data_IF_183697984412
#
_entry.id   IF_183697984412
#
_cell.length_a   1.000
_cell.length_b   1.000
_cell.length_c   1.000
_cell.angle_alpha   90.00
_cell.angle_beta   90.00
_cell.angle_gamma   90.00
#
_symmetry.space_group_name_H-M   'P 1'
#
loop_
_entity.id
_entity.type
_entity.pdbx_description
1 polymer ?
#
# COMPACT_ATOMS: atom_id res chain seq x y z
N UNK A 1 -2.72 9.94 -7.85
CA UNK A 1 -2.91 8.82 -6.64
C UNK A 1 -1.96 7.78 -6.47
N UNK A 2 -1.93 7.63 -5.57
CA UNK A 2 -0.70 6.85 -4.83
C UNK A 2 -1.06 6.01 -3.82
N UNK A 3 0.00 4.56 -3.72
CA UNK A 3 -0.33 3.70 -3.05
C UNK A 3 -0.79 4.06 -1.43
N UNK A 4 -2.04 3.29 -0.67
CA UNK A 4 -2.94 3.59 0.17
C UNK A 4 -2.12 2.44 1.23
N UNK A 5 -2.10 3.26 3.01
CA UNK A 5 -2.01 1.94 3.56
C UNK A 5 -2.53 0.48 4.04
N UNK A 6 -3.89 0.71 3.55
CA UNK A 6 -5.01 -0.56 3.22
C UNK A 6 -4.66 -1.34 2.21
N UNK A 7 -3.70 -1.10 1.33
CA UNK A 7 -2.52 -1.91 0.51
C UNK A 7 -1.55 -2.05 1.30
N UNK A 8 -1.22 -1.43 1.90
CA UNK A 8 0.72 -1.77 2.35
C UNK A 8 0.11 -3.01 3.40
N UNK A 9 -1.23 -3.04 4.25
CA UNK A 9 -1.89 -3.78 5.22
C UNK A 9 -2.12 -5.15 4.48
N UNK A 10 -2.87 -5.29 2.90
CA UNK A 10 -2.86 -6.59 2.43
C UNK A 10 -1.90 -7.08 2.25
N UNK A 11 -0.40 -6.61 2.32
CA UNK A 11 0.61 -7.37 2.12
C UNK A 11 0.92 -8.40 3.49
N UNK A 12 0.66 -9.39 3.64
CA UNK A 12 0.75 -10.01 4.96
C UNK A 12 2.22 -10.50 5.58
N UNK A 13 2.18 -10.38 7.22
CA UNK A 13 3.13 -11.18 7.80
C UNK A 13 3.50 -12.12 7.29
N UNK A 14 4.91 -12.48 7.44
CA UNK A 14 5.78 -14.19 7.20
C UNK A 14 5.25 -15.27 8.15
N UNK A 15 5.13 -14.68 9.57
CA UNK A 15 5.32 -15.41 10.22
C UNK A 15 3.28 -15.63 10.85
N UNK A 16 2.63 -14.90 10.41
CA UNK A 16 1.24 -15.14 10.13
C UNK A 16 0.29 -16.42 10.79
N UNK A 17 -0.20 -16.62 11.57
CA UNK A 17 -1.26 -17.47 12.24
C UNK A 17 -2.84 -17.62 11.14
N UNK A 18 -2.65 -16.19 10.62
CA UNK A 18 -3.96 -15.62 9.56
C UNK A 18 -3.18 -15.79 8.01
N UNK A 19 -2.97 -17.04 7.34
CA UNK A 19 -2.59 -16.28 6.30
C UNK A 19 -3.48 -16.55 5.54
N UNK A 20 -2.93 -15.47 4.20
CA UNK A 20 -3.83 -15.06 3.30
C UNK A 20 -5.13 -13.85 3.50
N UNK A 21 -4.80 -12.79 4.73
CA UNK A 21 -5.87 -12.00 5.14
C UNK A 21 -4.83 -10.36 5.57
N UNK A 22 -5.13 -9.72 5.88
CA UNK A 22 -4.51 -8.39 6.19
C UNK A 22 -3.87 -8.46 7.43
N UNK A 23 -2.30 -7.88 7.51
CA UNK A 23 -1.50 -7.87 8.22
C UNK A 23 -1.67 -6.36 9.02
N UNK A 24 -2.08 -5.67 9.83
CA UNK A 24 -2.22 -4.64 9.96
C UNK A 24 -0.74 -3.93 10.31
N UNK A 25 -0.82 -2.45 10.12
CA UNK A 25 0.66 -2.00 10.42
C UNK A 25 0.09 -1.36 11.94
N UNK A 26 1.18 -1.57 13.02
CA UNK A 26 0.71 -1.67 14.26
C UNK A 26 1.31 0.19 14.68
N UNK A 27 0.30 1.09 14.83
CA UNK A 27 0.81 2.66 14.95
C UNK A 27 0.64 2.89 16.36
N UNK A 28 0.09 2.17 17.33
CA UNK A 28 -0.30 2.88 18.64
C UNK A 28 -0.33 1.21 19.44
N UNK A 29 0.44 1.12 20.46
CA UNK A 29 -0.01 0.25 21.64
C UNK A 29 -0.47 0.68 23.33
N UNK A 30 -1.61 0.44 23.95
CA UNK A 30 -1.61 0.54 25.51
C UNK A 30 -2.05 2.29 25.52
N UNK A 31 -2.74 2.62 24.09
CA UNK A 31 -3.36 3.71 24.18
C UNK A 31 -2.04 5.20 23.97
N UNK A 32 -1.03 4.77 23.55
CA UNK A 32 0.27 5.66 23.20
C UNK A 32 0.88 5.17 22.04
N UNK A 33 1.36 6.00 21.52
CA UNK A 33 2.24 5.60 19.70
C UNK A 33 3.12 4.92 19.93
N UNK A 34 3.15 4.13 19.00
CA UNK A 34 4.18 3.08 19.09
C UNK A 34 5.11 3.65 17.97
N UNK A 35 6.41 3.20 18.64
CA UNK A 35 8.26 3.63 18.47
C UNK A 35 8.68 2.86 17.86
N UNK A 36 9.14 2.98 16.50
CA UNK A 36 10.15 1.76 15.80
C UNK A 36 11.37 2.65 15.77
N UNK A 37 12.18 1.25 15.98
CA UNK A 37 14.09 1.81 15.96
C UNK A 37 14.20 2.74 14.61
N UNK A 38 13.60 2.48 13.52
CA UNK A 38 14.06 2.12 12.16
C UNK A 38 12.88 2.25 11.05
N UNK A 39 12.54 3.62 10.46
CA UNK A 39 11.46 3.88 9.46
C UNK A 39 11.05 2.89 8.43
N UNK A 40 11.40 1.82 8.47
CA UNK A 40 11.14 0.67 7.75
C UNK A 40 10.73 -0.57 8.73
N UNK A 41 10.61 -0.69 10.12
CA UNK A 41 10.36 -1.58 10.39
C UNK A 41 9.53 -1.82 10.55
N UNK A 42 8.25 -1.05 10.60
CA UNK A 42 6.99 -1.41 10.39
C UNK A 42 6.10 -2.40 9.03
N UNK A 43 7.08 -2.37 8.27
CA UNK A 43 7.24 -2.80 6.72
C UNK A 43 7.86 -4.31 6.70
N UNK A 44 8.80 -4.66 7.51
CA UNK A 44 9.63 -5.72 7.63
C UNK A 44 8.64 -7.08 7.79
N UNK A 45 9.29 -8.26 7.54
CA UNK A 45 8.91 -9.53 7.23
C UNK A 45 7.40 -9.57 6.88
N UNK A 46 7.38 -8.60 6.04
CA UNK A 46 5.66 -8.96 4.91
C UNK A 46 6.09 -9.52 3.66
N UNK A 47 5.20 -10.17 3.29
CA UNK A 47 4.87 -10.52 1.33
C UNK A 47 6.10 -9.61 0.94
N UNK A 48 7.27 -10.47 0.20
CA UNK A 48 8.27 -9.92 -0.14
C UNK A 48 7.56 -9.41 -1.84
N UNK A 49 6.42 -9.29 -2.30
CA UNK A 49 5.50 -8.40 -3.31
C UNK A 49 5.22 -7.02 -2.85
N UNK A 50 5.58 -7.23 -1.49
CA UNK A 50 5.28 -5.47 -0.94
C UNK A 50 6.58 -4.30 -1.41
N UNK A 51 7.73 -5.27 -1.51
CA UNK A 51 9.00 -4.41 -1.56
C UNK A 51 8.72 -4.11 -3.59
N UNK A 52 8.40 -5.02 -3.92
CA UNK A 52 7.96 -4.96 -5.62
C UNK A 52 7.75 -4.16 -5.91
N UNK A 53 6.20 -3.59 -5.43
CA UNK A 53 5.51 -3.04 -5.66
C UNK A 53 5.28 -1.53 -4.93
N UNK A 54 5.42 -1.85 -3.74
CA UNK A 54 5.59 -0.01 -3.26
C UNK A 54 6.58 0.54 -2.41
N UNK A 55 6.79 1.60 -2.64
CA UNK A 55 7.99 2.35 -1.83
C UNK A 55 7.28 2.57 -0.44
N UNK A 56 7.83 2.59 0.41
CA UNK A 56 7.64 2.76 2.14
C UNK A 56 8.80 3.69 2.61
N UNK A 57 8.33 3.68 3.47
CA UNK A 57 9.41 4.85 4.57
C UNK A 57 10.40 3.44 4.31
N UNK A 58 12.00 4.26 4.18
CA UNK A 58 12.81 3.52 4.92
C UNK A 58 13.47 2.48 3.42
N UNK A 59 12.23 2.24 2.34
CA UNK A 59 12.59 1.69 1.28
C UNK A 59 14.15 2.60 0.41
N UNK A 60 14.62 1.80 -0.26
CA UNK A 60 15.64 2.16 -1.52
C UNK A 60 15.04 2.54 -2.91
N UNK A 61 15.31 3.34 -3.50
CA UNK A 61 14.96 3.42 -5.15
C UNK A 61 16.01 3.86 -5.71
N UNK A 62 16.96 3.12 -6.59
CA UNK A 62 18.19 3.49 -7.11
C UNK A 62 19.60 3.68 -6.75
N UNK A 63 19.33 2.54 -5.55
CA UNK A 63 20.32 2.89 -4.41
C UNK A 63 20.19 4.55 -3.38
N UNK A 64 19.03 4.58 -3.66
CA UNK A 64 18.64 5.92 -2.47
C UNK A 64 18.00 5.84 -1.99
N UNK A 65 18.16 6.02 -0.63
CA UNK A 65 16.88 5.86 0.23
C UNK A 65 15.83 6.75 0.56
N UNK A 66 14.46 6.35 0.64
CA UNK A 66 13.63 7.00 0.46
C UNK A 66 12.73 7.99 1.99
N UNK A 67 13.18 8.63 2.10
CA UNK A 67 12.86 9.25 3.62
C UNK A 67 11.07 10.04 3.09
N UNK A 68 10.25 9.77 4.11
CA UNK A 68 9.08 9.80 3.66
C UNK A 68 8.38 10.98 5.02
N UNK A 69 9.22 11.38 5.44
CA UNK A 69 9.12 11.91 6.83
C UNK A 69 8.11 13.44 6.35
N UNK A 70 6.84 13.25 6.92
CA UNK A 70 5.87 14.34 7.28
C UNK A 70 5.64 15.34 8.04
N UNK A 71 6.51 15.31 9.18
CA UNK A 71 6.57 16.03 10.59
C UNK A 71 7.71 15.25 11.96
N UNK A 72 6.97 15.33 13.25
CA UNK A 72 8.21 15.13 13.74
C UNK A 72 7.08 15.11 15.23
N UNK A 73 7.32 14.23 16.05
CA UNK A 73 6.13 14.16 17.18
C UNK A 73 6.85 14.61 18.43
N UNK A 74 6.39 15.33 19.19
CA UNK A 74 7.47 16.36 19.62
C UNK A 74 6.31 15.91 21.40
N UNK A 75 7.34 15.89 22.31
CA UNK A 75 6.53 15.75 23.50
C UNK A 75 6.43 17.22 25.02
N UNK A 76 5.15 17.76 24.76
CA UNK A 76 4.81 19.16 25.33
C UNK A 76 4.15 19.26 26.53
N UNK A 77 4.62 19.77 27.29
CA UNK A 77 3.81 18.69 28.91
C UNK A 77 3.40 17.98 29.20
N UNK A 78 4.37 16.64 28.66
CA UNK A 78 3.75 15.24 28.66
C UNK A 78 3.12 14.63 28.08
N UNK A 79 2.56 15.22 27.11
CA UNK A 79 1.43 14.97 25.56
C UNK A 79 2.44 15.05 24.71
N UNK A 80 2.30 14.12 23.16
CA UNK A 80 2.75 13.91 22.30
C UNK A 80 2.01 14.79 21.19
N UNK A 81 2.78 15.64 21.09
CA UNK A 81 2.08 17.13 19.72
C UNK A 81 2.59 16.72 18.33
N UNK A 82 2.05 16.36 17.42
CA UNK A 82 2.42 16.72 15.80
C UNK A 82 2.96 17.25 15.43
N UNK A 83 4.05 17.99 14.98
CA UNK A 83 4.53 19.31 14.16
C UNK A 83 4.92 18.55 13.20
N UNK A 84 4.21 19.23 11.76
CA UNK A 84 3.95 19.24 11.07
C UNK A 84 4.00 20.83 9.70
N UNK A 85 4.70 20.21 8.30
CA UNK A 85 4.73 21.65 7.87
C UNK A 85 5.66 21.15 6.34
N UNK A 86 5.70 22.33 5.94
CA UNK A 86 6.29 22.15 4.39
C UNK A 86 7.68 22.09 4.20
N UNK A 87 8.43 22.27 3.11
CA UNK A 87 9.36 21.83 3.04
C UNK A 87 10.25 22.62 3.49
N UNK A 88 9.86 24.08 3.52
CA UNK A 88 10.61 25.36 4.45
C UNK A 88 10.74 24.98 6.01
N UNK A 89 9.60 24.60 6.38
CA UNK A 89 9.50 24.47 7.79
C UNK A 89 10.61 23.27 8.59
N UNK A 90 11.31 24.19 9.95
CA UNK A 90 12.16 23.80 10.75
C UNK A 90 11.60 23.45 11.47
N UNK A 91 12.08 22.57 12.93
CA UNK A 91 12.43 22.43 14.29
C UNK A 91 13.08 23.66 14.80
N UNK A 92 12.80 23.73 15.99
CA UNK A 92 13.63 24.66 16.91
C UNK A 92 15.00 24.10 16.74
N UNK A 93 15.46 23.24 16.58
CA UNK A 93 17.20 23.12 16.06
C UNK A 93 17.09 23.15 14.68
N UNK A 94 16.37 23.78 13.99
CA UNK A 94 16.91 24.01 12.80
C UNK A 94 16.56 22.75 11.33
N UNK A 95 16.03 21.47 12.07
CA UNK A 95 16.16 20.45 10.85
C UNK A 95 14.77 20.19 10.49
N UNK A 96 14.85 19.95 9.59
CA UNK A 96 13.84 20.04 8.22
C UNK A 96 12.72 19.08 8.93
N UNK A 97 10.83 19.86 9.02
CA UNK A 97 10.02 18.59 9.14
C UNK A 97 9.66 17.33 8.69
N UNK A 98 9.88 18.59 7.39
CA UNK A 98 9.10 17.31 5.96
C UNK A 98 10.34 17.12 5.22
N UNK A 99 10.46 15.76 5.07
CA UNK A 99 11.58 15.47 3.93
C UNK A 99 11.07 15.73 2.44
N UNK A 100 11.61 15.57 1.36
CA UNK A 100 11.90 16.14 0.11
C UNK A 100 11.33 15.24 -0.53
N UNK A 101 11.06 14.36 -0.05
CA UNK A 101 10.19 13.27 -0.95
C UNK A 101 8.95 12.91 0.63
N UNK A 102 8.81 13.31 1.40
CA UNK A 102 8.05 13.52 2.28
C UNK A 102 6.07 14.14 1.73
N UNK A 103 5.33 13.30 2.32
CA UNK A 103 4.43 14.55 1.99
C UNK A 103 3.66 15.76 2.80
N UNK A 104 3.66 16.56 2.16
CA UNK A 104 3.20 18.24 1.98
C UNK A 104 1.95 18.17 2.09
N UNK A 105 1.17 18.70 2.90
CA UNK A 105 0.06 20.14 2.95
C UNK A 105 0.02 20.79 1.51
N UNK A 106 0.89 21.65 1.24
CA UNK A 106 0.46 22.27 -0.16
C UNK A 106 0.20 21.38 -1.16
N UNK A 107 -0.58 21.82 -2.05
CA UNK A 107 -1.11 21.26 -3.05
C UNK A 107 -0.14 20.89 -4.62
N UNK A 108 1.14 20.87 -3.76
CA UNK A 108 2.09 20.94 -5.02
C UNK A 108 1.62 19.72 -6.38
N UNK A 109 1.94 19.79 -7.25
CA UNK A 109 1.77 18.96 -8.57
C UNK A 109 3.16 17.97 -8.09
N UNK A 110 2.69 16.87 -8.14
CA UNK A 110 3.52 15.42 -7.58
C UNK A 110 3.95 14.70 -6.89
N UNK A 111 3.20 15.55 -5.34
CA UNK A 111 3.40 15.38 -4.36
C UNK A 111 2.54 13.97 -3.87
N UNK A 112 2.65 12.99 -3.32
CA UNK A 112 2.07 12.05 -2.63
C UNK A 112 1.49 12.02 -1.53
N UNK A 113 0.36 12.01 -1.33
CA UNK A 113 -0.30 12.32 0.36
C UNK A 113 -0.49 11.36 1.14
N UNK A 114 -0.04 9.99 0.76
CA UNK A 114 -0.43 8.75 1.68
C UNK A 114 0.81 8.29 2.24
N UNK A 115 1.78 8.86 1.60
CA UNK A 115 3.11 8.50 2.62
C UNK A 115 3.81 7.14 1.95
N UNK A 116 3.56 6.65 0.62
CA UNK A 116 4.16 5.64 -0.23
C UNK A 116 3.93 5.79 -1.47
N UNK A 117 4.71 5.09 -2.24
CA UNK A 117 5.03 5.54 -3.79
C UNK A 117 5.08 4.24 -4.71
N UNK A 118 4.70 4.07 -5.57
CA UNK A 118 4.75 3.23 -6.61
C UNK A 118 6.17 2.61 -6.57
N UNK A 119 6.50 1.37 -7.07
CA UNK A 119 7.94 1.10 -7.17
C UNK A 119 7.62 -0.24 -8.42
N UNK A 120 6.61 -0.40 -8.76
CA UNK A 120 6.05 -1.55 -9.53
C UNK A 120 6.21 -0.75 -11.14
N UNK A 121 6.85 -1.17 -11.65
CA UNK A 121 6.96 -0.60 -13.50
C UNK A 121 8.16 0.51 -13.44
N UNK A 122 8.47 0.76 -12.21
CA UNK A 122 9.52 1.55 -12.50
C UNK A 122 10.52 0.98 -12.67
N UNK A 123 11.12 1.40 -13.99
CA UNK A 123 12.94 1.15 -14.52
C UNK A 123 13.76 2.08 -13.49
N UNK A 124 14.39 0.50 -12.68
CA UNK A 124 15.55 1.23 -11.69
C UNK A 124 16.55 1.16 -12.52
N UNK A 125 17.12 1.22 -14.05
CA UNK A 125 18.25 1.86 -14.31
C UNK A 125 18.44 3.61 -14.33
N UNK A 126 20.18 3.22 -13.70
CA UNK A 126 20.39 5.03 -13.93
C UNK A 126 20.20 5.62 -14.76
N UNK A 127 19.41 7.17 -14.82
CA UNK A 127 18.46 7.67 -15.97
C UNK A 127 17.47 7.55 -16.42
N UNK A 128 16.81 6.02 -16.53
CA UNK A 128 15.48 5.69 -16.85
C UNK A 128 14.12 6.27 -15.98
N UNK A 129 13.13 5.91 -16.51
CA UNK A 129 12.16 6.62 -15.72
C UNK A 129 11.67 7.96 -15.13
N UNK A 130 12.59 9.14 -15.72
CA UNK A 130 12.90 10.93 -15.26
C UNK A 130 12.10 11.06 -16.26
N UNK A 131 11.90 12.24 -16.05
CA UNK A 131 10.91 13.25 -16.42
C UNK A 131 11.75 13.48 -18.36
N UNK A 132 11.16 13.56 -19.29
CA UNK A 132 11.26 12.87 -21.09
C UNK A 132 12.61 12.58 -21.25
N UNK A 133 12.78 11.43 -20.18
CA UNK A 133 13.85 10.01 -20.61
C UNK A 133 12.42 8.86 -20.73
N UNK A 134 12.78 7.84 -21.61
CA UNK A 134 12.51 6.93 -22.48
C UNK A 134 12.54 5.58 -21.17
N UNK A 135 11.37 5.23 -20.98
CA UNK A 135 11.71 3.50 -19.85
C UNK A 135 11.68 1.78 -21.18
N UNK A 136 12.60 1.29 -20.99
CA UNK A 136 12.11 0.10 -21.25
C UNK A 136 11.29 -1.07 -20.83
N UNK A 137 10.81 -0.24 -19.45
CA UNK A 137 9.97 -1.33 -19.03
C UNK A 137 8.20 -1.15 -19.73
N UNK A 138 8.09 -2.72 -19.58
CA UNK A 138 6.66 -2.95 -20.25
C UNK A 138 5.44 -3.37 -18.99
N UNK A 139 4.59 -3.39 -18.95
CA UNK A 139 3.45 -3.83 -18.55
C UNK A 139 2.88 -5.16 -19.54
N UNK A 140 2.94 -6.35 -18.29
CA UNK A 140 2.13 -7.67 -18.97
C UNK A 140 0.58 -7.15 -19.25
N UNK A 141 0.14 -7.77 -20.14
CA UNK A 141 -1.48 -8.23 -20.45
C UNK A 141 -1.91 -9.27 -19.61
N UNK A 142 -1.15 -10.19 -19.65
CA UNK A 142 -1.33 -11.44 -19.07
C UNK A 142 -0.37 -12.59 -18.67
N UNK A 143 -0.14 -12.73 -17.78
CA UNK A 143 0.61 -14.00 -17.23
C UNK A 143 0.13 -15.51 -16.22
N UNK A 144 1.42 -16.13 -16.14
CA UNK A 144 1.08 -17.45 -15.62
C UNK A 144 0.28 -17.41 -14.45
N UNK A 145 0.63 -16.25 -13.45
CA UNK A 145 -0.12 -15.97 -12.39
C UNK A 145 -1.67 -15.79 -12.51
N UNK A 146 -2.11 -15.34 -13.54
CA UNK A 146 -3.55 -15.29 -13.94
C UNK A 146 -4.06 -16.36 -14.35
N UNK A 147 -3.60 -17.27 -15.29
CA UNK A 147 -4.03 -18.58 -15.37
C UNK A 147 -4.28 -19.34 -14.15
N UNK A 148 -3.28 -19.07 -12.93
CA UNK A 148 -3.06 -20.00 -11.76
C UNK A 148 -4.35 -19.39 -11.13
N UNK A 149 -4.83 -18.16 -10.82
CA UNK A 149 -5.48 -17.75 -9.95
C UNK A 149 -7.19 -17.82 -10.80
N UNK A 150 -7.51 -17.90 -11.88
CA UNK A 150 -8.87 -18.44 -12.76
C UNK A 150 -8.72 -19.73 -12.17
N UNK A 151 -7.73 -20.80 -12.10
CA UNK A 151 -7.99 -22.18 -11.98
C UNK A 151 -8.63 -22.57 -10.20
N UNK A 152 -7.92 -21.22 -9.53
CA UNK A 152 -7.93 -21.40 -8.66
C UNK A 152 -9.49 -21.00 -8.10
N UNK A 153 -10.02 -19.53 -8.38
CA UNK A 153 -11.45 -19.05 -8.59
C UNK A 153 -12.28 -20.19 -9.21
N UNK A 154 -12.07 -20.89 -10.49
CA UNK A 154 -13.28 -21.80 -10.69
C UNK A 154 -12.91 -23.31 -10.26
N UNK A 155 -12.32 -23.56 -9.51
CA UNK A 155 -12.22 -25.01 -8.81
C UNK A 155 -12.85 -24.41 -7.70
N UNK A 156 -12.74 -23.07 -6.88
CA UNK A 156 -13.42 -23.04 -5.52
C UNK A 156 -14.56 -22.95 -5.93
N UNK A 157 -15.56 -22.24 -7.10
CA UNK A 157 -16.54 -22.49 -7.17
C UNK A 157 -17.33 -23.99 -7.76
N UNK A 158 -16.48 -24.91 -8.04
CA UNK A 158 -17.04 -25.81 -8.46
C UNK A 158 -16.78 -27.09 -7.29
N UNK A 159 -16.40 -26.45 -6.22
CA UNK A 159 -15.91 -27.26 -4.86
C UNK A 159 -15.31 -28.60 -5.08
N UNK A 160 -14.52 -29.24 -6.17
CA UNK A 160 -13.33 -29.78 -6.78
C UNK A 160 -12.20 -30.01 -5.71
N UNK A 161 -11.96 -29.22 -4.64
CA UNK A 161 -10.89 -29.47 -3.65
C UNK A 161 -9.40 -29.09 -4.61
N UNK A 162 -9.01 -28.29 -5.86
CA UNK A 162 -8.17 -28.55 -5.92
C UNK A 162 -7.71 -26.57 -5.92
N UNK A 163 -8.72 -25.76 -5.49
CA UNK A 163 -8.39 -24.68 -5.00
C UNK A 163 -7.33 -24.38 -4.45
N UNK A 164 -6.83 -24.96 -3.90
CA UNK A 164 -5.65 -24.94 -3.03
C UNK A 164 -4.14 -25.39 -4.14
N UNK A 165 -4.46 -26.08 -4.74
CA UNK A 165 -3.15 -26.22 -5.33
C UNK A 165 -3.07 -25.32 -6.29
N UNK A 166 -3.81 -24.45 -6.82
CA UNK A 166 -3.62 -23.16 -7.78
C UNK A 166 -3.08 -21.90 -7.33
N UNK A 167 -4.07 -21.89 -6.13
CA UNK A 167 -3.33 -20.46 -5.35
C UNK A 167 -2.23 -20.61 -4.84
N UNK A 168 -1.68 -22.06 -3.96
CA UNK A 168 -0.29 -22.31 -3.66
C UNK A 168 0.57 -22.00 -4.30
N UNK A 169 0.46 -22.12 -5.37
CA UNK A 169 1.25 -21.72 -6.53
C UNK A 169 1.85 -20.51 -6.77
N UNK A 170 0.65 -19.97 -6.80
CA UNK A 170 0.92 -18.27 -6.64
C UNK A 170 1.56 -17.92 -5.52
N UNK A 171 1.42 -18.66 -4.40
CA UNK A 171 1.92 -18.41 -2.79
C UNK A 171 3.24 -18.91 -2.71
N UNK A 172 3.43 -19.90 -2.85
CA UNK A 172 4.89 -20.38 -2.51
C UNK A 172 6.11 -19.14 -3.65
N UNK A 173 5.62 -18.90 -5.06
CA UNK A 173 6.34 -18.15 -5.34
C UNK A 173 6.88 -17.04 -5.01
N UNK A 174 5.90 -16.29 -4.68
CA UNK A 174 6.11 -14.78 -3.54
C UNK A 174 6.29 -15.26 -2.04
N UNK A 175 7.21 -16.78 -1.65
CA UNK A 175 8.04 -16.81 -0.66
C UNK A 175 6.30 -16.85 0.79
N UNK A 176 5.17 -16.77 0.33
CA UNK A 176 4.39 -16.32 1.57
C UNK A 176 4.11 -17.95 2.03
N UNK A 177 3.28 -18.03 3.42
CA UNK A 177 2.70 -18.97 3.56
C UNK A 177 1.78 -19.95 3.11
N UNK A 178 1.60 -20.72 2.69
CA UNK A 178 0.33 -21.58 1.68
C UNK A 178 -0.59 -21.46 2.67
N UNK A 179 -2.35 -21.94 1.52
CA UNK A 179 -3.26 -21.65 2.46
C UNK A 179 -3.90 -23.50 2.65
N UNK A 180 -4.10 -24.27 3.37
CA UNK A 180 -4.71 -25.38 3.76
C UNK A 180 -6.12 -25.69 3.42
N UNK A 181 -7.06 -24.22 3.65
CA UNK A 181 -8.20 -24.71 3.00
C UNK A 181 -8.01 -22.91 2.14
N UNK A 182 -8.57 -22.88 1.48
CA UNK A 182 -9.31 -21.30 0.89
C UNK A 182 -10.61 -21.39 0.70
N UNK A 183 -10.67 -20.03 1.14
CA UNK A 183 -11.99 -19.23 1.15
C UNK A 183 -12.29 -18.40 0.23
N UNK A 184 -13.06 -17.99 -0.47
CA UNK A 184 -13.27 -16.94 -0.93
C UNK A 184 -12.93 -15.35 -1.18
N UNK A 185 -12.40 -15.35 0.30
CA UNK A 185 -11.85 -14.02 0.72
C UNK A 185 -10.51 -14.11 0.26
N UNK A 186 -9.86 -15.35 0.59
CA UNK A 186 -8.57 -15.63 0.15
C UNK A 186 -8.28 -15.66 -1.21
N UNK A 187 -9.42 -15.92 -2.17
CA UNK A 187 -8.62 -15.68 -3.40
C UNK A 187 -8.63 -14.16 -3.14
N UNK A 188 -9.77 -13.67 -3.56
CA UNK A 188 -9.69 -11.54 -3.59
C UNK A 188 -8.82 -11.33 -2.55
N UNK A 189 -7.82 -11.49 -1.59
CA UNK A 189 -7.22 -11.35 -1.12
C UNK A 189 -5.69 -11.46 -1.76
N UNK A 190 -5.70 -12.71 -2.56
CA UNK A 190 -4.48 -13.24 -3.09
C UNK A 190 -4.85 -12.18 -4.71
N UNK A 191 -5.73 -12.06 -5.05
CA UNK A 191 -5.83 -11.32 -6.46
C UNK A 191 -5.56 -9.74 -6.62
N UNK A 192 -5.95 -9.29 -5.26
CA UNK A 192 -5.16 -8.26 -4.28
C UNK A 192 -3.75 -7.50 -4.60
N UNK A 193 -3.26 -8.81 -3.90
CA UNK A 193 -1.75 -8.42 -3.10
C UNK A 193 -0.91 -8.74 -4.90
N UNK A 194 -1.15 -9.82 -5.39
CA UNK A 194 -0.66 -10.48 -6.68
C UNK A 194 -0.71 -9.39 -7.91
N UNK A 195 -1.65 -8.76 -8.27
CA UNK A 195 -2.16 -8.12 -9.58
C UNK A 195 -2.39 -6.62 -8.93
N UNK A 196 -1.63 -6.25 -8.31
CA UNK A 196 -1.23 -4.87 -7.23
C UNK A 196 -1.07 -4.30 -8.92
N UNK A 197 -1.48 -3.06 -8.98
CA UNK A 197 -1.43 -1.94 -10.31
C UNK A 197 -1.01 -2.58 -11.73
N UNK A 198 -2.25 -3.75 -11.99
CA UNK A 198 -2.43 -4.42 -13.01
C UNK A 198 -3.67 -4.05 -13.11
N UNK A 199 -4.36 -3.23 -13.75
CA UNK A 199 -5.72 -3.16 -13.60
C UNK A 199 -6.67 -4.07 -13.19
N UNK A 200 -6.50 -5.32 -12.56
CA UNK A 200 -7.73 -6.11 -12.11
C UNK A 200 -8.44 -5.64 -11.31
N UNK A 201 -8.34 -5.16 -10.18
CA UNK A 201 -8.78 -4.57 -8.86
C UNK A 201 -10.40 -4.39 -9.52
N UNK A 202 -10.48 -3.26 -10.09
CA UNK A 202 -11.74 -2.52 -10.58
C UNK A 202 -12.50 -3.57 -11.04
N UNK A 203 -12.16 -4.54 -12.11
CA UNK A 203 -12.82 -4.96 -12.78
C UNK A 203 -13.39 -6.90 -11.63
N UNK A 204 -12.45 -6.86 -11.12
CA UNK A 204 -12.57 -8.17 -9.59
C UNK A 204 -13.79 -7.67 -8.79
N UNK A 205 -13.30 -6.18 -8.50
CA UNK A 205 -14.10 -6.05 -7.25
C UNK A 205 -16.32 -5.95 -7.99
N UNK A 206 -16.06 -5.88 -9.33
CA UNK A 206 -17.38 -5.73 -10.28
C UNK A 206 -17.70 -6.75 -10.26
N UNK A 207 -17.06 -7.62 -10.99
CA UNK A 207 -17.17 -9.13 -11.48
C UNK A 207 -17.87 -9.95 -9.67
N UNK A 208 -17.09 -9.54 -9.11
CA UNK A 208 -17.93 -10.55 -7.69
C UNK A 208 -18.58 -9.53 -6.79
N UNK A 209 -19.17 -8.38 -7.33
CA UNK A 209 -19.95 -7.89 -6.81
C UNK A 209 -19.55 -7.41 -5.43
N UNK A 210 -18.54 -6.96 -5.53
CA UNK A 210 -17.80 -6.26 -4.16
C UNK A 210 -17.47 -4.72 -4.09
N UNK A 211 -18.23 -4.32 -5.16
CA UNK A 211 -17.67 -2.79 -5.77
C UNK A 211 -18.47 -1.65 -4.62
N UNK A 212 -19.56 -2.38 -4.55
CA UNK A 212 -20.52 -1.37 -3.24
C UNK A 212 -20.13 -1.77 -1.74
N UNK A 213 -19.82 -2.67 -1.60
CA UNK A 213 -19.05 -3.32 0.07
C UNK A 213 -17.90 -2.31 0.12
N UNK A 214 -17.26 -2.19 -1.40
CA UNK A 214 -15.26 -1.88 -0.87
C UNK A 214 -15.54 -0.16 -1.05
N UNK A 215 -16.01 0.34 -2.15
CA UNK A 215 -16.70 1.81 -2.53
C UNK A 215 -17.95 2.93 -1.78
N UNK A 216 -18.34 2.22 -1.44
CA UNK A 216 -20.28 2.75 -1.02
C UNK A 216 -19.59 3.65 0.31
N UNK A 217 -20.23 4.78 -0.14
CA UNK A 217 -19.83 5.69 1.04
C UNK A 217 -20.41 6.13 2.33
N UNK A 218 -20.78 5.01 2.66
CA UNK A 218 -22.00 4.58 3.89
C UNK A 218 -20.85 4.36 5.13
N UNK A 219 -19.61 4.31 5.00
CA UNK A 219 -18.68 4.04 6.19
C UNK A 219 -18.80 6.22 6.56
N UNK A 220 -19.21 6.32 7.98
CA UNK A 220 -19.27 7.36 8.40
C UNK A 220 -17.71 7.81 8.46
N UNK A 221 -16.78 7.08 8.16
CA UNK A 221 -15.49 7.12 8.26
C UNK A 221 -14.55 7.27 7.09
N UNK A 222 -14.76 8.21 6.28
CA UNK A 222 -13.87 8.56 4.83
C UNK A 222 -12.56 8.05 4.47
N UNK A 223 -11.79 8.19 5.95
CA UNK A 223 -10.67 7.52 6.02
C UNK A 223 -10.56 5.65 5.72
N UNK A 224 -11.55 5.10 6.46
CA UNK A 224 -11.71 3.72 5.90
C UNK A 224 -11.12 3.52 4.99
N UNK A 225 -11.74 4.40 3.85
CA UNK A 225 -11.35 4.04 2.50
C UNK A 225 -9.70 4.51 2.15
N UNK A 226 -9.01 5.22 2.44
CA UNK A 226 -7.99 5.99 1.89
C UNK A 226 -6.80 5.98 3.43
N UNK A 227 -6.56 4.81 3.91
CA UNK A 227 -6.09 4.94 4.86
C UNK A 227 -4.40 5.25 4.68
N UNK A 228 -3.75 6.28 5.39
CA UNK A 228 -2.33 6.79 5.60
C UNK A 228 -1.94 6.22 6.10
N UNK A 229 -0.70 6.41 6.43
CA UNK A 229 0.58 6.48 7.19
C UNK A 229 0.40 7.04 8.76
N UNK A 230 0.13 7.14 9.75
CA UNK A 230 0.28 8.05 10.58
C UNK A 230 1.72 8.17 10.78
N UNK A 231 1.96 9.26 11.13
CA UNK A 231 1.86 10.15 11.32
C UNK A 231 1.52 11.84 10.45
N UNK A 232 1.70 11.15 8.38
CA UNK A 232 1.31 11.46 7.40
C UNK A 232 -0.03 12.25 7.74
N UNK A 233 -0.09 13.15 8.17
CA UNK A 233 -1.63 13.92 8.37
C UNK A 233 -1.41 15.16 6.77
N UNK A 234 -2.52 15.30 5.52
CA UNK A 234 -2.20 16.37 5.24
C UNK A 234 -4.19 16.32 5.83
N UNK A 235 -5.16 17.38 5.35
CA UNK A 235 -6.09 17.74 5.34
C UNK A 235 -7.19 16.79 4.88
N UNK A 236 -7.66 16.01 5.91
CA UNK A 236 -8.75 14.89 5.55
C UNK A 236 -9.54 15.03 5.17
N UNK A 237 -10.20 16.56 4.96
CA UNK A 237 -11.09 16.52 4.36
C UNK A 237 -11.40 16.48 2.75
N UNK A 238 -10.23 17.32 2.38
CA UNK A 238 -10.41 17.51 1.10
C UNK A 238 -9.92 16.70 -0.07
N UNK A 239 -9.43 15.84 0.33
CA UNK A 239 -8.75 14.39 -0.70
C UNK A 239 -10.52 13.25 -0.98
N UNK A 240 -11.01 13.42 -0.31
CA UNK A 240 -12.22 12.76 -0.96
C UNK A 240 -13.24 13.38 -1.34
N UNK A 241 -13.01 14.48 -1.90
CA UNK A 241 -13.99 15.41 -3.17
C UNK A 241 -13.20 15.51 -4.43
N UNK A 242 -11.67 15.53 -4.18
CA UNK A 242 -11.08 15.85 -5.62
C UNK A 242 -10.60 14.22 -6.08
N UNK A 243 -10.49 13.28 -5.54
CA UNK A 243 -10.76 11.76 -6.70
C UNK A 243 -12.16 11.89 -6.89
N UNK A 244 -12.95 12.02 -6.48
CA UNK A 244 -14.19 12.20 -7.41
C UNK A 244 -15.21 12.83 -8.20
N UNK A 245 -13.77 13.84 -8.93
CA UNK A 245 -14.17 14.85 -10.00
C UNK A 245 -13.30 14.29 -11.10
N UNK A 246 -12.20 13.67 -10.98
CA UNK A 246 -11.87 12.93 -11.94
C UNK A 246 -12.24 11.65 -12.95
N UNK A 247 -13.32 11.07 -12.48
CA UNK A 247 -14.09 9.91 -12.87
C UNK A 247 -15.63 9.47 -12.60
N UNK A 248 -15.81 10.47 -12.87
CA UNK A 248 -17.60 10.75 -12.84
C UNK A 248 -17.71 10.92 -14.67
N UNK A 249 -18.07 10.00 -15.54
CA UNK A 249 -18.84 9.87 -16.45
C UNK A 249 -19.20 11.25 -16.85
#
# INVERSE_FOLDING_TARGET
CGPVLNLVEAYELLDTDTPGTDSKVVTSENGTFKFYDSSDAPFKDRDPRLWGTILYPGAELKSVPVVLQAGQLVKNNGEWELIAGDLDSKDANGNALTALNGPKESNEQYVNKTGFYYRKFIDETPGASTRGRNSEMWMPRFRMSEAYMIAAEASFELENGRAAEFINAVRNRAGVKPLETVTFENIVHEYRVEFAFEDHRYWDMKRWRLADKVWNGNNNDPQARHRRLWPYRSEERRVGKECRSRWSP
#
